data_IF_742071557028
#
_entry.id   IF_742071557028
#
_cell.length_a   1.000
_cell.length_b   1.000
_cell.length_c   1.000
_cell.angle_alpha   90.00
_cell.angle_beta   90.00
_cell.angle_gamma   90.00
#
_symmetry.space_group_name_H-M   'P 1'
#
loop_
_entity.id
_entity.type
_entity.pdbx_description
1 polymer ?
#
# COMPACT_ATOMS: atom_id res chain seq x y z
N UNK A 1 14.45 13.20 -12.36
CA UNK A 1 12.92 13.35 -11.20
C UNK A 1 12.01 13.47 -12.32
N UNK A 2 10.63 13.21 -12.30
CA UNK A 2 9.51 13.24 -13.17
C UNK A 2 9.20 14.55 -13.74
N UNK A 3 9.42 14.49 -14.94
CA UNK A 3 9.60 16.11 -16.32
C UNK A 3 8.01 16.39 -16.16
N UNK A 4 7.15 15.31 -16.58
CA UNK A 4 5.92 15.66 -16.60
C UNK A 4 4.70 14.36 -16.43
N UNK A 5 3.69 14.72 -15.90
CA UNK A 5 2.79 12.96 -15.87
C UNK A 5 2.72 12.05 -17.09
N UNK A 6 3.30 10.91 -16.79
CA UNK A 6 3.73 9.48 -16.87
C UNK A 6 2.68 9.08 -18.19
N UNK A 7 3.23 9.05 -19.48
CA UNK A 7 2.33 8.61 -19.93
C UNK A 7 2.36 6.89 -20.29
N UNK A 8 1.40 5.89 -21.03
CA UNK A 8 1.90 4.66 -21.00
C UNK A 8 3.00 3.86 -21.37
N UNK A 9 3.55 4.33 -22.13
CA UNK A 9 4.89 3.95 -22.59
C UNK A 9 5.88 4.61 -21.85
N UNK A 10 6.00 5.57 -21.13
CA UNK A 10 7.09 6.10 -19.68
C UNK A 10 6.95 4.82 -18.73
N UNK A 11 5.59 4.25 -18.54
CA UNK A 11 5.36 3.42 -17.32
C UNK A 11 6.29 2.07 -17.79
N UNK A 12 5.28 1.49 -19.18
CA UNK A 12 6.09 1.03 -19.74
C UNK A 12 7.63 0.54 -19.65
N UNK A 13 8.13 1.67 -19.60
CA UNK A 13 9.63 1.55 -20.02
C UNK A 13 10.10 1.09 -19.12
N UNK A 14 9.69 2.22 -17.37
CA UNK A 14 9.89 1.61 -16.34
C UNK A 14 10.01 0.29 -15.85
N UNK A 15 9.09 -0.18 -16.52
CA UNK A 15 9.17 -1.97 -16.31
C UNK A 15 10.51 -2.78 -16.93
N UNK A 16 10.86 -2.43 -18.02
CA UNK A 16 11.88 -2.90 -18.87
C UNK A 16 13.12 -2.21 -18.05
N UNK A 17 13.25 -1.14 -17.32
CA UNK A 17 14.20 -0.99 -17.14
C UNK A 17 14.39 -1.87 -15.28
N UNK A 18 13.22 -1.77 -14.79
CA UNK A 18 13.39 -2.42 -13.64
C UNK A 18 13.55 -3.49 -13.72
N UNK A 19 12.86 -4.81 -14.49
CA UNK A 19 13.14 -6.03 -14.80
C UNK A 19 14.57 -6.26 -15.49
N UNK A 20 15.58 -5.08 -15.96
CA UNK A 20 16.89 -5.14 -15.59
C UNK A 20 17.66 -5.05 -14.84
N UNK A 21 17.35 -4.49 -13.84
CA UNK A 21 17.93 -4.96 -12.43
C UNK A 21 17.54 -5.98 -11.59
N UNK A 22 17.07 -7.01 -11.62
CA UNK A 22 16.57 -8.40 -11.74
C UNK A 22 14.83 -7.91 -11.17
N UNK A 23 13.90 -7.12 -11.00
CA UNK A 23 12.44 -6.67 -10.84
C UNK A 23 11.88 -8.02 -11.17
N UNK A 24 10.79 -8.67 -10.79
CA UNK A 24 9.57 -9.27 -11.27
C UNK A 24 8.43 -8.08 -12.02
N UNK A 25 9.39 -8.16 -13.18
CA UNK A 25 8.41 -7.09 -14.21
C UNK A 25 8.96 -7.06 -15.98
N UNK A 26 7.57 -7.03 -16.25
CA UNK A 26 7.46 -6.93 -18.07
C UNK A 26 7.11 -5.80 -18.88
N UNK A 27 7.94 -5.03 -19.31
CA UNK A 27 8.22 -3.98 -20.09
C UNK A 27 8.81 -3.69 -21.51
N UNK A 28 8.48 -2.67 -22.04
CA UNK A 28 8.67 -2.91 -23.39
C UNK A 28 10.39 -1.41 -23.48
N UNK A 29 11.00 -1.91 -24.30
CA UNK A 29 11.97 -1.02 -24.69
C UNK A 29 11.05 -0.09 -25.71
N UNK A 30 11.11 1.00 -24.78
CA UNK A 30 10.95 2.30 -26.04
C UNK A 30 11.38 3.83 -25.64
N UNK A 31 11.41 4.24 -26.68
CA UNK A 31 12.50 5.89 -25.88
C UNK A 31 11.49 6.47 -24.75
N UNK A 32 13.11 6.78 -24.23
CA UNK A 32 12.94 6.92 -22.60
C UNK A 32 13.64 8.43 -21.85
N UNK A 33 12.45 9.54 -21.35
CA UNK A 33 13.17 10.89 -21.39
C UNK A 33 14.28 10.71 -20.56
N UNK A 34 14.49 9.78 -19.42
CA UNK A 34 15.33 9.87 -18.28
C UNK A 34 16.31 8.80 -18.90
N UNK A 35 17.48 9.57 -18.15
CA UNK A 35 18.54 8.57 -18.16
C UNK A 35 19.08 8.57 -16.68
N UNK A 36 18.95 7.76 -15.86
CA UNK A 36 19.80 7.20 -14.50
C UNK A 36 20.85 6.71 -14.66
N UNK A 37 21.32 7.31 -14.17
CA UNK A 37 23.02 7.25 -13.92
C UNK A 37 23.44 6.17 -12.96
N UNK A 38 22.61 5.76 -11.60
CA UNK A 38 22.33 4.52 -10.67
C UNK A 38 21.39 3.91 -10.64
N UNK A 39 21.59 2.45 -9.94
CA UNK A 39 20.32 2.06 -9.44
C UNK A 39 19.33 2.71 -8.54
N UNK A 40 20.52 3.87 -7.91
CA UNK A 40 19.38 4.51 -7.04
C UNK A 40 18.48 5.52 -7.41
N UNK A 41 19.12 6.30 -8.52
CA UNK A 41 18.28 7.11 -9.07
C UNK A 41 17.30 7.00 -9.66
N UNK A 42 17.55 5.49 -10.59
CA UNK A 42 16.17 4.61 -11.24
C UNK A 42 15.37 4.38 -9.95
N UNK A 43 15.86 3.43 -8.59
CA UNK A 43 14.46 3.93 -7.77
C UNK A 43 13.47 5.05 -7.50
N UNK A 44 14.62 5.94 -6.94
CA UNK A 44 13.98 7.18 -7.08
C UNK A 44 12.68 7.48 -8.05
N UNK A 45 13.59 7.47 -9.35
CA UNK A 45 12.08 7.84 -10.29
C UNK A 45 11.05 6.71 -10.52
N UNK A 46 11.30 5.69 -9.99
CA UNK A 46 10.83 5.09 -10.70
C UNK A 46 9.47 4.85 -9.32
N UNK A 47 9.88 5.65 -7.54
CA UNK A 47 9.54 5.67 -6.50
C UNK A 47 8.32 6.30 -7.04
N UNK A 48 8.67 7.71 -7.76
CA UNK A 48 7.46 8.61 -8.17
C UNK A 48 6.79 8.68 -9.26
N UNK A 49 7.05 7.50 -10.38
CA UNK A 49 6.21 7.15 -11.33
C UNK A 49 5.24 6.25 -10.95
N UNK A 50 5.42 5.61 -10.00
CA UNK A 50 4.53 4.80 -8.92
C UNK A 50 3.14 5.50 -8.75
N UNK A 51 3.00 6.75 -8.39
CA UNK A 51 2.20 7.18 -8.16
C UNK A 51 1.15 7.23 -9.35
N UNK A 52 1.10 6.99 -10.61
CA UNK A 52 0.67 6.52 -11.71
C UNK A 52 0.29 4.80 -11.79
N UNK A 53 0.72 4.29 -11.32
CA UNK A 53 0.29 2.81 -11.44
C UNK A 53 0.57 1.70 -10.32
N UNK A 54 -0.47 1.60 -9.94
CA UNK A 54 -0.32 0.34 -8.57
C UNK A 54 0.82 -0.70 -8.74
N UNK A 55 0.76 -1.27 -9.92
CA UNK A 55 1.82 -2.26 -10.38
C UNK A 55 2.91 -2.16 -10.43
N UNK A 56 3.57 -0.84 -10.22
CA UNK A 56 4.71 -0.50 -10.33
C UNK A 56 5.03 -0.02 -9.00
N UNK A 57 4.20 -0.14 -8.48
CA UNK A 57 4.39 0.42 -6.77
C UNK A 57 4.21 -0.92 -6.53
N UNK A 58 3.58 -1.98 -6.21
CA UNK A 58 4.11 -3.19 -5.93
C UNK A 58 5.25 -3.61 -6.53
N UNK A 59 5.38 -3.82 -7.82
CA UNK A 59 6.87 -4.09 -8.09
C UNK A 59 8.49 -3.52 -7.35
N UNK A 60 8.23 -2.22 -7.35
CA UNK A 60 8.97 -1.77 -6.03
C UNK A 60 9.17 -2.16 -5.03
N UNK A 61 7.79 -2.69 -4.17
CA UNK A 61 8.33 -2.76 -3.02
C UNK A 61 8.53 -4.22 -2.91
N UNK A 62 8.53 -5.42 -3.42
CA UNK A 62 8.80 -6.67 -4.21
C UNK A 62 10.43 -6.64 -4.28
N UNK A 63 10.98 -5.47 -5.53
CA UNK A 63 12.17 -5.41 -5.46
C UNK A 63 12.92 -4.95 -3.99
N UNK A 64 12.67 -3.87 -3.33
CA UNK A 64 13.15 -3.57 -1.58
C UNK A 64 12.85 -4.99 -1.30
N UNK A 65 11.94 -5.97 -1.36
CA UNK A 65 11.87 -6.88 -0.18
C UNK A 65 13.06 -7.71 -0.57
N UNK A 66 13.47 -7.57 -2.14
CA UNK A 66 14.69 -8.68 -2.22
C UNK A 66 15.65 -8.24 -2.18
N UNK A 67 16.16 -6.88 -2.55
CA UNK A 67 17.68 -6.38 -2.74
C UNK A 67 17.97 -5.13 -2.25
N UNK A 68 17.24 -4.84 -0.62
CA UNK A 68 17.64 -3.67 -0.01
C UNK A 68 18.67 -3.55 0.84
N UNK A 69 19.21 -4.49 0.72
CA UNK A 69 21.08 -5.23 0.98
C UNK A 69 21.96 -4.37 0.17
N UNK A 70 21.55 -4.23 -1.24
CA UNK A 70 21.94 -4.31 -2.31
C UNK A 70 22.12 -2.46 -2.44
N UNK A 71 21.04 -1.67 -2.27
CA UNK A 71 21.16 -0.47 -2.08
C UNK A 71 21.38 0.42 -1.32
N UNK A 72 22.17 1.56 -1.90
CA UNK A 72 22.98 2.24 -1.00
C UNK A 72 21.92 3.11 -0.47
N UNK A 73 22.10 3.38 0.33
CA UNK A 73 20.60 4.22 1.15
C UNK A 73 21.04 5.61 1.01
N UNK A 74 22.01 6.02 1.05
CA UNK A 74 22.85 7.26 0.97
C UNK A 74 22.57 7.56 -0.37
N UNK A 75 22.66 7.30 -1.61
CA UNK A 75 22.67 8.03 -2.44
C UNK A 75 21.41 7.71 -2.78
N UNK A 76 20.50 6.98 -2.38
CA UNK A 76 18.99 6.73 -2.92
C UNK A 76 18.28 7.62 -2.27
N UNK A 77 18.57 8.31 -0.84
CA UNK A 77 18.26 9.53 -0.07
C UNK A 77 18.95 10.96 -0.91
N UNK A 78 19.73 11.08 -1.68
CA UNK A 78 20.66 12.22 -2.73
C UNK A 78 19.64 12.32 -3.43
N UNK A 79 18.95 11.35 -4.48
CA UNK A 79 18.33 11.42 -5.26
C UNK A 79 16.61 11.79 -4.97
N UNK A 80 16.29 10.83 -3.99
CA UNK A 80 14.73 11.28 -4.00
C UNK A 80 14.61 12.61 -3.34
N UNK A 81 15.61 13.29 -2.30
CA UNK A 81 15.77 14.89 -2.45
C UNK A 81 15.16 15.63 -3.06
N UNK A 82 15.44 15.49 -4.20
CA UNK A 82 15.16 16.47 -5.17
C UNK A 82 13.85 16.19 -6.05
N UNK A 83 12.88 15.03 -5.56
CA UNK A 83 11.45 14.96 -5.90
C UNK A 83 10.63 16.01 -5.67
N UNK A 84 9.69 15.77 -6.49
CA UNK A 84 8.45 16.66 -6.06
C UNK A 84 7.79 16.24 -4.36
N UNK A 85 7.86 14.58 -4.51
CA UNK A 85 7.50 13.77 -3.46
C UNK A 85 8.26 12.91 -2.96
N UNK A 86 9.10 13.14 -1.91
CA UNK A 86 10.24 12.57 -1.60
C UNK A 86 9.26 10.79 -0.74
N UNK A 87 8.51 11.58 0.08
CA UNK A 87 7.63 10.73 0.83
C UNK A 87 7.07 9.03 0.25
N UNK A 88 6.89 9.21 -1.52
CA UNK A 88 6.62 7.99 -2.28
C UNK A 88 7.77 6.91 -1.56
N UNK A 89 8.93 7.30 -1.41
CA UNK A 89 9.96 6.53 -0.66
C UNK A 89 9.51 5.95 0.50
N UNK A 90 9.27 6.95 1.44
CA UNK A 90 9.47 7.01 2.63
C UNK A 90 7.82 5.53 2.32
N UNK A 91 7.06 5.81 1.75
CA UNK A 91 5.81 4.76 2.09
C UNK A 91 6.26 3.44 1.47
N UNK A 92 7.08 3.50 0.31
CA UNK A 92 7.72 2.02 0.06
C UNK A 92 8.56 1.82 1.00
N UNK A 93 9.17 2.16 1.58
CA UNK A 93 9.74 1.21 3.07
C UNK A 93 9.07 0.89 4.09
N UNK A 94 7.81 2.02 4.59
CA UNK A 94 7.16 1.36 5.36
C UNK A 94 6.61 -0.09 4.65
N UNK A 95 6.11 0.12 3.48
CA UNK A 95 5.92 -1.50 3.09
C UNK A 95 6.58 -3.06 3.18
N UNK A 96 8.14 -2.12 2.91
CA UNK A 96 8.94 -3.07 3.23
C UNK A 96 9.07 -3.50 4.52
N UNK A 97 9.31 -2.51 5.67
CA UNK A 97 9.26 -3.15 7.55
C UNK A 97 8.13 -3.68 7.00
N UNK A 98 6.17 -3.16 6.99
CA UNK A 98 5.82 -4.54 7.16
C UNK A 98 5.70 -5.73 6.63
N UNK A 99 6.67 -6.27 5.64
CA UNK A 99 6.95 -7.74 5.19
C UNK A 99 7.87 -8.10 5.97
N UNK A 100 9.05 -7.47 6.61
CA UNK A 100 10.09 -7.58 6.72
C UNK A 100 10.43 -7.37 8.47
N UNK A 101 10.09 -7.34 9.37
CA UNK A 101 10.20 -6.86 10.61
C UNK A 101 11.04 -7.11 11.40
N UNK A 102 12.10 -7.05 10.61
CA UNK A 102 13.64 -7.82 11.16
C UNK A 102 14.69 -6.37 11.50
N UNK A 103 15.06 -6.11 12.54
CA UNK A 103 15.94 -4.98 13.06
C UNK A 103 16.65 -4.13 12.53
N UNK A 104 17.47 -4.81 11.20
CA UNK A 104 18.34 -4.44 10.19
C UNK A 104 17.54 -3.32 8.94
N UNK A 105 16.34 -3.88 9.18
CA UNK A 105 15.10 -3.28 7.48
C UNK A 105 14.64 -2.27 8.43
N UNK A 106 14.17 -2.25 9.83
CA UNK A 106 14.05 -1.06 10.76
C UNK A 106 15.14 0.14 10.74
N UNK A 107 16.30 -0.43 10.38
CA UNK A 107 17.01 0.62 11.01
C UNK A 107 17.57 1.54 9.48
N UNK A 108 17.28 0.39 8.58
CA UNK A 108 17.30 0.86 6.84
C UNK A 108 16.03 1.77 6.43
N UNK A 109 15.02 1.64 6.80
CA UNK A 109 13.73 2.32 6.82
C UNK A 109 13.92 3.65 7.37
N UNK A 110 14.33 3.60 8.51
CA UNK A 110 14.45 4.95 9.51
C UNK A 110 15.32 6.14 9.15
N UNK A 111 16.73 4.94 8.59
CA UNK A 111 17.47 5.95 7.97
C UNK A 111 16.74 6.65 6.42
N UNK A 112 16.29 5.90 5.49
CA UNK A 112 15.12 6.29 4.85
C UNK A 112 14.49 7.49 5.27
N UNK A 113 13.58 7.61 5.94
CA UNK A 113 12.41 8.50 6.28
C UNK A 113 13.36 9.59 7.22
N UNK A 114 14.40 9.56 7.60
CA UNK A 114 15.12 10.43 8.55
C UNK A 114 15.04 12.00 7.76
N UNK A 115 14.27 13.03 8.34
CA UNK A 115 13.84 14.51 7.99
C UNK A 115 12.70 14.23 6.91
N UNK A 116 12.46 13.35 6.78
CA UNK A 116 10.52 13.53 6.30
C UNK A 116 9.66 14.27 6.68
N UNK A 117 8.70 14.68 6.48
CA UNK A 117 7.30 15.02 7.38
C UNK A 117 6.55 14.72 6.03
N UNK A 118 5.25 14.12 6.61
CA UNK A 118 4.13 13.81 6.27
C UNK A 118 3.82 15.44 5.02
N UNK A 119 3.39 15.26 4.15
CA UNK A 119 1.97 15.67 3.55
C UNK A 119 0.77 15.74 3.96
N UNK A 120 -0.14 17.10 3.77
CA UNK A 120 -1.01 16.86 3.38
C UNK A 120 -1.80 16.09 3.04
N UNK A 121 -2.55 15.24 3.62
CA UNK A 121 -4.03 14.32 3.39
C UNK A 121 -4.18 14.69 1.22
N UNK A 122 -3.81 13.57 0.91
CA UNK A 122 -3.92 13.53 -0.62
C UNK A 122 -3.85 11.89 -0.88
N UNK A 123 -4.92 12.33 -2.14
CA UNK A 123 -4.49 10.65 -3.11
C UNK A 123 -3.12 10.10 -3.21
N UNK A 124 -2.52 8.96 -2.88
CA UNK A 124 -1.21 8.48 -3.48
C UNK A 124 -1.26 8.29 -4.96
N UNK A 125 -2.67 7.39 -5.38
CA UNK A 125 -2.32 7.33 -6.73
C UNK A 125 -3.15 8.44 -7.68
N UNK A 126 -2.64 9.29 -8.84
CA UNK A 126 -3.16 10.17 -9.74
C UNK A 126 -3.89 9.58 -10.54
N UNK A 127 -4.93 10.18 -10.58
CA UNK A 127 -5.68 9.76 -11.57
C UNK A 127 -6.04 8.24 -12.01
N UNK A 128 -5.81 7.65 -10.89
CA UNK A 128 -6.77 6.26 -10.76
C UNK A 128 -8.37 6.22 -10.99
N UNK A 129 -8.81 7.19 -9.63
CA UNK A 129 -10.30 7.44 -9.70
C UNK A 129 -10.67 8.62 -10.43
N UNK A 130 -11.84 8.66 -10.49
CA UNK A 130 -12.65 9.69 -10.74
C UNK A 130 -12.83 10.66 -9.20
N UNK A 131 -12.62 11.87 -9.48
CA UNK A 131 -12.74 13.27 -8.26
C UNK A 131 -14.37 12.33 -7.65
N UNK A 132 -14.03 12.41 -6.12
CA UNK A 132 -15.69 12.19 -5.97
C UNK A 132 -15.96 11.05 -6.00
N UNK A 133 -15.78 10.18 -7.02
CA UNK A 133 -16.37 8.69 -7.52
C UNK A 133 -16.06 8.29 -5.84
N UNK A 134 -17.31 6.81 -5.92
CA UNK A 134 -17.11 5.81 -4.80
C UNK A 134 -16.18 5.08 -4.77
N UNK A 135 -15.70 5.33 -5.49
CA UNK A 135 -13.83 4.19 -5.10
C UNK A 135 -12.52 4.92 -4.84
N UNK A 136 -12.93 6.73 -4.83
CA UNK A 136 -12.16 7.72 -4.46
C UNK A 136 -12.40 7.94 -2.92
N UNK A 137 -13.68 7.55 -2.83
CA UNK A 137 -14.30 7.67 -1.39
C UNK A 137 -13.83 7.12 -0.36
N UNK A 138 -13.72 5.40 -1.13
CA UNK A 138 -13.50 4.12 -0.57
C UNK A 138 -11.61 4.29 -0.33
N UNK A 139 -10.96 4.73 -0.99
CA UNK A 139 -9.80 4.81 -0.90
C UNK A 139 -9.25 5.88 0.12
N UNK A 140 -10.21 6.67 0.79
CA UNK A 140 -10.03 7.57 1.65
C UNK A 140 -10.69 6.55 3.31
N UNK A 141 -11.57 6.44 3.48
CA UNK A 141 -12.59 5.52 4.10
C UNK A 141 -11.57 4.41 4.89
N UNK A 142 -10.79 3.45 3.42
CA UNK A 142 -10.62 2.30 4.08
C UNK A 142 -9.08 2.16 3.80
N UNK A 143 -7.79 3.36 3.69
CA UNK A 143 -6.91 3.51 3.43
C UNK A 143 -5.89 3.01 4.15
N UNK A 144 -4.88 2.12 3.53
CA UNK A 144 -3.57 1.85 4.89
C UNK A 144 -2.87 2.51 5.46
N UNK A 145 -2.28 2.00 6.78
CA UNK A 145 -1.73 3.11 7.42
C UNK A 145 -0.41 3.40 7.09
N UNK A 146 0.77 2.28 6.07
CA UNK A 146 1.21 2.60 5.61
C UNK A 146 1.84 4.13 4.75
N UNK A 147 0.27 4.04 4.05
CA UNK A 147 -0.13 5.16 3.29
C UNK A 147 -0.31 6.52 3.97
N UNK A 148 -1.23 6.43 5.25
CA UNK A 148 -1.96 7.49 6.10
C UNK A 148 -0.50 7.83 6.69
N UNK A 149 0.49 7.41 7.35
CA UNK A 149 1.47 7.47 8.02
C UNK A 149 2.19 9.02 7.50
N UNK A 150 2.24 9.04 6.05
CA UNK A 150 3.28 9.76 5.29
C UNK A 150 1.91 10.96 4.63
N UNK A 151 0.68 10.98 4.83
CA UNK A 151 0.29 11.86 4.61
C UNK A 151 -0.89 11.36 2.86
N UNK A 152 -0.51 9.86 2.99
CA UNK A 152 -1.52 9.61 1.61
C UNK A 152 -2.72 8.45 1.65
N UNK A 153 -3.54 8.81 0.90
CA UNK A 153 -4.80 7.76 1.18
C UNK A 153 -4.90 7.03 -0.22
N UNK A 154 -4.72 5.54 0.55
CA UNK A 154 -5.10 4.93 -0.64
C UNK A 154 -5.36 3.12 -0.18
N UNK A 155 -5.80 2.28 -0.80
CA UNK A 155 -6.53 0.90 -0.31
C UNK A 155 -5.52 -0.37 -0.91
N UNK A 156 -4.78 0.34 -2.02
CA UNK A 156 -4.03 -0.77 -2.81
C UNK A 156 -3.23 -1.62 -2.08
N UNK A 157 -2.86 -3.10 -2.04
CA UNK A 157 -2.29 -3.67 -1.09
C UNK A 157 -1.19 -3.77 -2.48
N UNK A 158 0.00 -3.83 -2.53
CA UNK A 158 1.04 -4.52 -2.90
C UNK A 158 1.36 -5.74 -2.71
N UNK A 159 1.27 -6.76 -3.78
CA UNK A 159 1.53 -8.40 -3.94
C UNK A 159 3.02 -8.34 -3.33
N UNK A 160 3.81 -8.85 -3.08
CA UNK A 160 4.95 -8.75 -2.77
C UNK A 160 5.44 -10.86 -2.98
N UNK A 161 5.05 -11.78 -3.18
CA UNK A 161 4.90 -13.16 -3.69
C UNK A 161 3.94 -12.97 -5.01
N UNK A 162 3.94 -13.09 -6.19
CA UNK A 162 3.41 -12.91 -7.06
C UNK A 162 2.76 -14.81 -7.23
N UNK A 163 3.12 -15.72 -6.42
CA UNK A 163 3.17 -17.45 -6.67
C UNK A 163 2.29 -17.77 -5.44
N UNK A 164 2.69 -17.00 -4.08
CA UNK A 164 1.57 -17.31 -3.20
C UNK A 164 0.48 -16.19 -3.05
N UNK A 165 0.18 -15.29 -4.29
CA UNK A 165 -0.66 -14.60 -3.83
C UNK A 165 -0.99 -13.67 -2.74
N UNK A 166 0.40 -13.48 -1.95
CA UNK A 166 0.62 -13.01 -0.86
C UNK A 166 0.55 -11.28 -0.91
N UNK A 167 0.14 -10.35 0.15
CA UNK A 167 0.39 -9.24 -0.24
C UNK A 167 0.38 -8.24 1.37
N UNK A 168 0.62 -7.50 1.28
CA UNK A 168 1.19 -6.40 2.81
C UNK A 168 0.26 -5.26 2.74
N UNK A 169 0.34 -4.75 3.83
CA UNK A 169 -0.30 -3.76 3.98
C UNK A 169 -1.48 -4.03 5.61
N UNK A 170 -1.79 -2.96 6.19
CA UNK A 170 -1.69 -3.01 7.68
C UNK A 170 -3.36 -1.05 7.50
N UNK A 171 -4.47 -2.17 8.02
CA UNK A 171 -5.27 -1.32 8.21
C UNK A 171 -5.55 -0.51 9.77
N UNK A 172 -5.60 0.96 9.73
CA UNK A 172 -6.07 1.09 10.80
C UNK A 172 -7.28 0.65 11.74
N UNK A 173 -7.61 1.22 13.10
CA UNK A 173 -9.01 1.16 13.51
C UNK A 173 -9.98 1.67 12.92
N UNK A 174 -10.05 2.90 12.67
CA UNK A 174 -10.84 3.65 11.51
C UNK A 174 -11.55 3.16 10.24
N UNK A 175 -10.32 2.64 9.09
CA UNK A 175 -10.57 1.86 8.55
C UNK A 175 -10.87 0.55 8.42
N UNK A 176 -10.64 -0.53 9.40
CA UNK A 176 -11.49 -1.41 9.79
C UNK A 176 -12.66 -0.93 10.34
N UNK A 177 -13.38 -0.35 10.86
CA UNK A 177 -14.53 0.25 11.09
C UNK A 177 -15.38 0.53 10.02
N UNK A 178 -14.83 1.49 9.02
CA UNK A 178 -15.48 1.62 8.16
C UNK A 178 -16.28 0.66 7.18
N UNK A 179 -15.11 -0.10 7.42
CA UNK A 179 -14.98 -1.81 6.47
C UNK A 179 -16.44 -2.35 6.56
N UNK A 180 -16.45 -2.63 8.54
CA UNK A 180 -17.08 -3.47 8.78
C UNK A 180 -18.65 -2.50 8.72
N UNK A 181 -19.11 -1.82 8.73
CA UNK A 181 -20.28 -0.39 8.95
C UNK A 181 -21.17 -0.97 7.94
N UNK A 182 -20.10 -0.42 6.58
CA UNK A 182 -20.48 -0.77 5.31
C UNK A 182 -20.84 -1.98 4.97
N UNK A 183 -20.32 -3.23 5.40
CA UNK A 183 -20.52 -4.39 4.98
C UNK A 183 -21.76 -5.01 6.15
N UNK A 184 -22.00 -4.41 7.06
CA UNK A 184 -23.41 -4.23 7.75
C UNK A 184 -24.52 -3.64 6.85
N UNK A 185 -23.88 -2.58 6.47
CA UNK A 185 -25.00 -1.98 5.77
C UNK A 185 -25.56 -2.92 4.40
N UNK A 186 -24.69 -3.35 3.45
CA UNK A 186 -24.66 -4.27 2.03
C UNK A 186 -25.42 -5.23 3.00
N UNK A 187 -25.25 -6.05 4.11
CA UNK A 187 -25.66 -7.89 4.36
C UNK A 187 -26.72 -8.08 5.34
N UNK A 188 -26.87 -6.94 6.16
CA UNK A 188 -27.39 -6.74 7.34
C UNK A 188 -26.97 -7.74 8.31
N UNK A 189 -26.84 -8.86 8.54
CA UNK A 189 -25.29 -9.65 8.75
C UNK A 189 -24.47 -10.51 8.64
N UNK A 190 -23.57 -10.51 9.51
CA UNK A 190 -22.16 -11.03 8.99
C UNK A 190 -21.77 -12.40 9.56
N UNK A 191 -20.74 -13.55 9.24
CA UNK A 191 -19.80 -14.12 9.32
C UNK A 191 -18.56 -13.85 9.81
N UNK A 192 -17.46 -14.10 10.75
CA UNK A 192 -16.16 -13.88 11.10
C UNK A 192 -15.29 -13.68 9.65
N UNK A 193 -15.71 -14.76 9.15
CA UNK A 193 -15.53 -15.27 7.86
C UNK A 193 -15.14 -13.83 6.52
N UNK A 194 -16.71 -13.11 6.80
CA UNK A 194 -16.94 -12.47 5.62
C UNK A 194 -16.05 -10.90 6.02
N UNK A 195 -16.14 -10.91 7.61
CA UNK A 195 -15.28 -9.54 7.80
C UNK A 195 -13.99 -9.87 7.32
N UNK A 196 -13.08 -10.97 7.63
CA UNK A 196 -11.86 -11.36 7.40
C UNK A 196 -11.30 -11.67 6.02
N UNK A 197 -12.50 -11.96 5.14
CA UNK A 197 -11.96 -11.62 3.57
C UNK A 197 -12.09 -10.53 3.21
N UNK A 198 -13.10 -9.44 3.89
CA UNK A 198 -12.71 -7.91 3.22
C UNK A 198 -11.85 -7.40 3.74
N UNK A 199 -11.14 -7.00 4.95
CA UNK A 199 -9.80 -6.90 5.23
C UNK A 199 -9.01 -7.35 4.82
N UNK A 200 -9.07 -8.84 3.83
CA UNK A 200 -7.74 -9.41 2.95
C UNK A 200 -6.92 -10.26 4.39
N UNK A 201 -7.21 -11.20 5.40
CA UNK A 201 -6.98 -11.60 6.07
C UNK A 201 -5.73 -10.73 7.01
N UNK A 202 -5.75 -8.78 6.92
CA UNK A 202 -5.00 -8.58 7.45
C UNK A 202 -4.69 -8.35 8.70
N UNK A 203 -5.87 -9.09 9.32
CA UNK A 203 -5.59 -8.81 11.39
C UNK A 203 -5.97 -10.41 11.31
N UNK A 204 -5.82 -10.65 12.80
CA UNK A 204 -5.67 -11.68 13.49
C UNK A 204 -7.10 -12.20 13.45
N UNK A 205 -7.82 -13.19 13.38
CA UNK A 205 -9.27 -13.88 14.09
C UNK A 205 -9.52 -12.87 15.84
N UNK A 206 -8.54 -13.14 16.28
CA UNK A 206 -8.66 -12.41 17.81
C UNK A 206 -8.96 -11.04 17.30
N UNK A 207 -8.16 -10.15 17.13
CA UNK A 207 -8.71 -8.65 16.44
C UNK A 207 -10.06 -8.56 15.80
N UNK A 208 -10.21 -9.55 14.67
CA UNK A 208 -11.67 -9.39 14.39
C UNK A 208 -12.48 -9.41 14.81
N UNK A 209 -12.60 -10.27 16.03
CA UNK A 209 -13.52 -10.50 17.02
C UNK A 209 -13.93 -9.33 17.73
N UNK A 210 -12.60 -9.03 18.12
CA UNK A 210 -12.44 -7.78 19.14
C UNK A 210 -13.13 -6.61 18.16
N UNK A 211 -13.15 -6.37 17.28
CA UNK A 211 -13.36 -5.22 16.66
C UNK A 211 -15.62 -5.49 16.25
N UNK A 212 -15.46 -6.62 15.86
CA UNK A 212 -17.07 -7.52 15.78
C UNK A 212 -17.78 -6.63 16.72
N UNK A 213 -17.03 -7.25 17.84
CA UNK A 213 -17.75 -7.04 19.13
C UNK A 213 -18.16 -5.91 19.85
N UNK A 214 -17.19 -4.86 19.20
CA UNK A 214 -17.12 -3.29 19.91
C UNK A 214 -18.66 -2.51 19.13
N UNK A 215 -19.30 -3.43 18.13
CA UNK A 215 -20.44 -2.57 16.85
C UNK A 215 -21.38 -3.64 16.86
N UNK A 216 -21.10 -4.90 17.01
CA UNK A 216 -22.88 -5.93 16.89
C UNK A 216 -22.08 -7.03 17.93
N UNK A 217 -23.44 -7.44 17.71
CA UNK A 217 -23.78 -8.70 19.02
C UNK A 217 -24.13 -10.24 18.35
N UNK A 218 -24.03 -11.20 18.71
CA UNK A 218 -24.14 -12.99 17.66
C UNK A 218 -25.87 -12.40 17.78
N UNK A 219 -26.12 -13.07 16.65
CA UNK A 219 -27.55 -13.06 16.36
C UNK A 219 -28.08 -14.73 16.77
N UNK A 220 -29.05 -14.86 17.58
CA UNK A 220 -29.15 -15.62 18.64
C UNK A 220 -28.40 -16.71 19.90
N UNK A 221 -28.52 -17.97 19.72
CA UNK A 221 -27.79 -18.76 20.77
C UNK A 221 -26.82 -19.70 20.05
N UNK A 222 -26.85 -19.52 18.96
CA UNK A 222 -25.25 -20.18 18.51
C UNK A 222 -23.87 -19.49 18.12
N UNK A 223 -23.33 -19.98 19.12
CA UNK A 223 -21.62 -19.41 19.40
C UNK A 223 -21.14 -20.61 19.22
N UNK A 224 -19.89 -19.95 17.80
CA UNK A 224 -19.12 -20.58 17.35
C UNK A 224 -18.73 -20.33 15.84
N UNK A 225 -17.87 -20.65 14.78
CA UNK A 225 -17.37 -20.54 13.37
C UNK A 225 -18.29 -19.94 12.90
N UNK A 226 -19.85 -20.50 12.97
CA UNK A 226 -20.90 -19.87 12.38
C UNK A 226 -21.69 -19.19 12.78
N UNK A 227 -21.20 -18.12 13.79
CA UNK A 227 -22.18 -17.44 14.81
C UNK A 227 -22.29 -16.07 13.45
N UNK A 228 -23.57 -15.34 13.23
CA UNK A 228 -23.90 -14.59 12.51
C UNK A 228 -23.69 -13.29 13.54
N UNK A 229 -23.68 -12.32 13.07
CA UNK A 229 -23.22 -10.99 13.70
C UNK A 229 -23.92 -9.99 13.11
N UNK A 230 -25.07 -9.35 14.02
CA UNK A 230 -25.91 -8.62 13.56
C UNK A 230 -25.98 -6.62 14.48
N UNK A 231 -25.61 -5.56 13.71
CA UNK A 231 -25.82 -4.52 14.27
C UNK A 231 -26.43 -3.95 15.60
N UNK A 232 -25.80 -4.01 16.90
CA UNK A 232 -26.25 -3.52 17.90
C UNK A 232 -27.17 -2.47 17.86
N UNK A 233 -28.58 -2.70 17.93
CA UNK A 233 -29.57 -1.42 17.80
C UNK A 233 -28.86 0.00 18.66
N UNK A 234 -28.80 0.83 18.32
CA UNK A 234 -28.41 2.02 19.29
C UNK A 234 -29.71 2.61 19.98
N UNK A 235 -29.59 2.74 21.37
CA UNK A 235 -30.67 2.90 21.86
C UNK A 235 -31.24 4.68 22.04
#
# INVERSE_FOLDING_TARGET
>A
MLVAPPDTETLSRAYYELSRLGAQASGEKSPWPYQPNSTEELLALCAELSRYDPRLFGILVEYLLRHWREIRPQDLRSHYAKMATPQCVAVLAEFLKSADPGPEVKYFVEYLQRGLSPVPFQLFYKDLYAPGGKLSKRSIEESLAEFKKWGFLSRERPTIDVHKKTSVGSLDADSRRNILTKLFEEKGELRLGDYLKAVHEGVTRQQALSDLKKIAKVAGSKRGPGARWVLKKVK
#
